data_IF_424704690436
#
_entry.id   IF_424704690436
#
_cell.length_a   1.000
_cell.length_b   1.000
_cell.length_c   1.000
_cell.angle_alpha   90.00
_cell.angle_beta   90.00
_cell.angle_gamma   90.00
#
_symmetry.space_group_name_H-M   'P 1'
#
loop_
_entity.id
_entity.type
_entity.pdbx_description
1 polymer ?
#
# COMPACT_ATOMS: atom_id res chain seq x y z
N UNK A 1 -57.44 12.55 3.50
CA UNK A 1 -57.49 12.81 4.84
C UNK A 1 -55.94 11.50 4.75
N UNK A 2 -54.89 12.17 5.82
CA UNK A 2 -53.69 11.51 6.47
C UNK A 2 -53.96 10.87 7.68
N UNK A 3 -54.31 9.59 7.75
CA UNK A 3 -54.14 9.03 9.13
C UNK A 3 -52.76 8.62 9.81
N UNK A 4 -52.70 8.67 10.85
CA UNK A 4 -52.05 7.40 11.34
C UNK A 4 -52.26 6.27 12.33
N UNK A 5 -51.82 4.93 12.60
CA UNK A 5 -52.07 3.96 13.31
C UNK A 5 -51.43 3.81 14.59
N UNK A 6 -51.87 3.83 15.71
CA UNK A 6 -51.63 3.49 17.17
C UNK A 6 -50.63 2.41 16.97
N UNK A 7 -49.45 2.29 17.22
CA UNK A 7 -48.51 0.87 17.83
C UNK A 7 -49.34 0.31 19.15
N UNK A 8 -50.18 0.75 19.94
CA UNK A 8 -50.54 -0.08 21.01
C UNK A 8 -51.86 -0.76 21.04
N UNK A 9 -53.19 -0.35 20.29
CA UNK A 9 -54.32 -0.55 20.44
C UNK A 9 -54.74 -0.39 18.20
N UNK A 10 -53.80 0.00 17.77
CA UNK A 10 -54.24 -0.28 16.21
C UNK A 10 -55.18 0.63 15.61
N UNK A 11 -55.61 1.64 16.77
CA UNK A 11 -56.40 2.83 15.62
C UNK A 11 -56.21 3.77 14.96
N UNK A 12 -56.70 4.26 14.19
CA UNK A 12 -56.51 5.26 13.44
C UNK A 12 -56.74 6.53 14.20
N UNK A 13 -55.90 7.23 13.93
CA UNK A 13 -55.85 8.54 14.40
C UNK A 13 -55.36 10.03 13.40
N UNK A 14 -55.97 11.34 14.06
CA UNK A 14 -55.17 12.03 13.31
C UNK A 14 -53.75 12.58 13.18
N UNK A 15 -53.57 13.00 12.52
CA UNK A 15 -51.99 13.42 12.63
C UNK A 15 -51.27 14.13 13.46
N UNK A 16 -52.23 15.14 13.61
CA UNK A 16 -51.88 16.46 14.75
C UNK A 16 -51.97 15.80 16.27
N UNK A 17 -52.81 14.67 16.83
CA UNK A 17 -53.15 14.15 17.68
C UNK A 17 -51.18 14.06 18.75
N UNK A 18 -51.11 13.73 19.61
CA UNK A 18 -50.40 13.30 20.74
C UNK A 18 -50.35 11.89 21.13
N UNK A 19 -51.27 11.52 21.89
CA UNK A 19 -51.92 10.21 22.00
C UNK A 19 -53.34 9.82 21.26
N UNK A 20 -53.01 8.76 21.75
CA UNK A 20 -54.21 8.00 20.68
C UNK A 20 -55.46 8.44 21.76
N UNK A 21 -56.64 8.40 20.66
CA UNK A 21 -57.89 8.81 21.73
C UNK A 21 -58.58 7.91 21.67
N UNK A 22 -58.06 6.52 21.40
CA UNK A 22 -58.59 4.98 22.03
C UNK A 22 -58.00 4.68 23.27
N UNK A 23 -56.99 4.72 23.31
CA UNK A 23 -56.17 3.77 24.59
C UNK A 23 -55.58 4.71 25.15
N UNK A 24 -55.39 6.32 25.18
CA UNK A 24 -54.37 7.64 25.81
C UNK A 24 -52.70 6.85 25.38
N UNK A 25 -52.63 5.92 24.99
CA UNK A 25 -51.10 5.54 24.46
C UNK A 25 -50.45 6.87 23.47
N UNK A 26 -49.16 7.05 23.83
CA UNK A 26 -48.32 7.93 22.72
C UNK A 26 -47.81 7.46 21.52
N UNK A 27 -48.58 8.59 20.56
CA UNK A 27 -48.85 8.19 18.78
C UNK A 27 -47.18 8.81 18.18
N UNK A 28 -46.64 9.41 18.92
CA UNK A 28 -45.14 9.57 18.52
C UNK A 28 -44.27 8.29 19.25
N UNK A 29 -43.77 7.73 18.13
CA UNK A 29 -42.40 6.44 18.89
C UNK A 29 -41.24 7.59 19.18
N UNK A 30 -41.62 7.35 20.46
CA UNK A 30 -39.96 7.55 20.49
C UNK A 30 -38.44 7.62 19.62
N UNK A 31 -38.09 8.05 18.81
CA UNK A 31 -36.75 7.48 18.43
C UNK A 31 -35.86 7.49 19.26
N UNK A 32 -35.34 5.72 19.73
CA UNK A 32 -34.43 5.36 20.16
C UNK A 32 -33.28 6.01 20.53
N UNK A 33 -34.03 7.00 22.35
CA UNK A 33 -32.70 7.70 22.43
C UNK A 33 -30.93 7.10 21.82
N UNK A 34 -30.33 8.56 21.65
CA UNK A 34 -29.07 7.72 20.84
C UNK A 34 -28.41 7.23 22.16
N UNK A 35 -27.97 6.21 21.87
CA UNK A 35 -27.68 5.26 23.07
C UNK A 35 -25.56 5.98 23.26
N UNK A 36 -26.19 6.82 24.27
CA UNK A 36 -25.10 7.46 24.86
C UNK A 36 -23.56 6.69 24.76
N UNK A 37 -22.80 6.71 24.20
CA UNK A 37 -20.97 6.09 24.21
C UNK A 37 -20.94 5.16 24.95
N UNK A 38 -22.02 4.04 25.19
CA UNK A 38 -21.78 2.88 25.84
C UNK A 38 -21.36 2.01 24.71
N UNK A 39 -20.43 1.45 25.66
CA UNK A 39 -19.18 0.18 24.66
C UNK A 39 -20.21 -0.57 24.05
N UNK A 40 -19.73 -1.16 22.65
CA UNK A 40 -20.22 -1.70 21.72
C UNK A 40 -20.31 -3.42 22.44
N UNK A 41 -21.18 -3.85 22.39
CA UNK A 41 -21.84 -5.38 22.87
C UNK A 41 -22.38 -5.47 21.88
N UNK A 42 -21.40 -6.29 21.01
CA UNK A 42 -21.81 -7.60 20.21
C UNK A 42 -22.01 -9.36 21.01
N UNK A 43 -23.19 -9.52 20.18
CA UNK A 43 -23.69 -11.04 21.04
C UNK A 43 -23.43 -10.90 22.36
N UNK A 44 -23.55 -9.81 23.38
CA UNK A 44 -23.86 -10.28 24.85
C UNK A 44 -22.15 -10.41 25.62
N UNK A 45 -21.04 -9.51 24.31
CA UNK A 45 -19.65 -9.28 24.49
C UNK A 45 -19.30 -7.80 24.80
N UNK A 46 -19.08 -7.06 25.54
CA UNK A 46 -18.32 -5.83 25.53
C UNK A 46 -17.35 -6.24 25.16
N UNK A 47 -16.92 -5.08 23.90
CA UNK A 47 -15.66 -5.24 23.18
C UNK A 47 -14.49 -4.12 24.15
N UNK A 48 -14.00 -4.47 24.64
CA UNK A 48 -13.02 -3.15 24.98
C UNK A 48 -11.87 -2.80 24.30
N UNK A 49 -12.33 -1.59 23.47
CA UNK A 49 -11.64 -1.20 22.45
C UNK A 49 -10.77 -0.47 23.23
N UNK A 50 -9.30 -1.21 23.86
CA UNK A 50 -8.41 -0.60 24.56
C UNK A 50 -7.66 0.33 23.54
N UNK A 51 -7.39 1.63 23.86
CA UNK A 51 -6.01 2.49 22.75
C UNK A 51 -5.15 2.06 22.61
N UNK A 52 -4.92 0.89 23.43
CA UNK A 52 -3.51 0.33 23.34
C UNK A 52 -3.97 -0.68 21.97
N UNK A 53 -4.65 -1.27 21.66
CA UNK A 53 -4.97 -1.88 20.28
C UNK A 53 -5.37 -1.13 19.30
N UNK A 54 -5.87 0.25 18.97
CA UNK A 54 -6.03 1.18 18.31
C UNK A 54 -4.18 1.44 17.76
N UNK A 55 -3.85 1.94 18.98
CA UNK A 55 -2.65 2.00 18.80
C UNK A 55 -1.61 1.13 18.14
N UNK A 56 -1.56 0.02 18.00
CA UNK A 56 -0.54 -0.88 17.40
C UNK A 56 -1.20 -1.13 16.24
N UNK A 57 -2.15 -0.93 15.55
CA UNK A 57 -3.10 -1.37 13.94
C UNK A 57 -2.31 0.24 13.81
N UNK A 58 -2.47 1.40 13.47
CA UNK A 58 -1.82 2.67 13.20
C UNK A 58 -0.27 2.29 12.91
N UNK A 59 0.59 1.87 14.39
CA UNK A 59 1.74 1.93 13.71
C UNK A 59 2.07 0.98 12.59
N UNK A 60 1.51 -0.12 12.76
CA UNK A 60 1.92 -0.96 11.37
C UNK A 60 1.26 -0.52 9.95
N UNK A 61 0.26 0.32 9.81
CA UNK A 61 -0.31 1.12 8.76
C UNK A 61 1.08 2.22 8.51
N UNK A 62 1.84 2.89 9.31
CA UNK A 62 2.69 3.57 8.98
C UNK A 62 4.39 3.29 9.01
N UNK A 63 4.54 1.83 9.47
CA UNK A 63 5.30 1.46 8.90
C UNK A 63 5.51 1.27 7.67
N UNK A 64 4.20 0.27 7.27
CA UNK A 64 4.31 0.19 5.35
C UNK A 64 4.50 1.45 4.75
N UNK A 65 4.04 2.39 4.60
CA UNK A 65 3.56 3.84 4.41
C UNK A 65 5.45 4.11 4.27
N UNK A 66 6.00 3.96 5.53
CA UNK A 66 7.24 4.20 5.14
C UNK A 66 8.65 3.04 4.43
N UNK A 67 7.89 2.17 4.49
CA UNK A 67 8.75 0.94 3.48
C UNK A 67 8.32 1.37 2.27
N UNK A 68 7.38 1.77 1.76
CA UNK A 68 7.31 1.83 0.27
C UNK A 68 7.39 3.45 -0.07
N UNK A 69 8.12 4.27 0.69
CA UNK A 69 8.15 5.86 0.68
C UNK A 69 10.00 5.31 0.38
N UNK A 70 10.50 4.45 1.82
CA UNK A 70 11.96 3.91 1.55
C UNK A 70 12.29 3.65 0.31
N UNK A 71 11.75 2.85 -0.45
CA UNK A 71 11.42 1.93 -2.03
C UNK A 71 11.94 2.90 -2.72
N UNK A 72 10.69 3.66 -2.89
CA UNK A 72 11.00 4.95 -4.01
C UNK A 72 12.03 5.59 -4.31
N UNK A 73 12.39 6.21 -2.99
CA UNK A 73 13.50 6.99 -2.58
C UNK A 73 14.65 6.26 -2.55
N UNK A 74 14.85 5.58 -2.58
CA UNK A 74 16.29 4.23 -2.80
C UNK A 74 16.65 3.71 -4.29
N UNK A 75 15.30 3.85 -4.87
CA UNK A 75 15.29 3.52 -6.46
C UNK A 75 15.36 4.85 -7.29
N UNK A 76 15.35 5.96 -6.84
CA UNK A 76 15.86 7.66 -7.22
C UNK A 76 17.28 7.68 -7.04
N UNK A 77 17.55 7.20 -5.99
CA UNK A 77 19.23 7.08 -5.29
C UNK A 77 20.21 6.75 -6.43
N UNK A 78 19.80 5.24 -6.87
CA UNK A 78 20.67 4.33 -7.73
C UNK A 78 20.60 5.06 -8.72
N UNK A 79 19.06 5.61 -9.24
CA UNK A 79 19.40 6.60 -10.71
C UNK A 79 20.01 7.84 -10.70
N UNK A 80 20.18 7.94 -9.92
CA UNK A 80 20.92 9.52 -9.94
C UNK A 80 22.71 9.14 -9.87
N UNK A 81 23.15 9.09 -11.08
CA UNK A 81 24.59 8.95 -11.27
C UNK A 81 25.25 10.11 -10.22
N UNK A 82 26.01 9.46 -8.94
CA UNK A 82 26.97 10.61 -8.20
C UNK A 82 27.90 11.71 -9.22
N UNK A 83 27.75 12.99 -9.18
CA UNK A 83 28.26 13.99 -10.19
C UNK A 83 29.51 13.56 -10.43
N UNK A 84 30.17 12.89 -9.64
CA UNK A 84 31.70 12.21 -10.42
C UNK A 84 31.76 11.65 -11.76
N UNK A 85 30.64 11.01 -12.54
CA UNK A 85 30.97 10.81 -13.95
C UNK A 85 30.77 12.05 -14.62
N UNK A 86 30.10 13.31 -14.63
CA UNK A 86 30.00 14.36 -14.93
C UNK A 86 31.22 14.64 -16.04
N UNK A 87 32.42 14.66 -15.20
CA UNK A 87 33.74 14.73 -15.61
C UNK A 87 34.29 14.45 -16.18
N UNK A 88 33.69 13.25 -16.63
CA UNK A 88 34.57 12.30 -17.54
C UNK A 88 34.14 12.71 -19.03
N UNK A 89 32.95 13.53 -18.83
CA UNK A 89 32.28 13.67 -20.44
C UNK A 89 33.01 14.68 -20.60
N UNK A 90 33.41 16.16 -20.10
CA UNK A 90 34.22 17.62 -20.27
C UNK A 90 35.51 17.23 -20.89
N UNK A 91 36.04 16.04 -21.06
CA UNK A 91 37.76 15.49 -21.74
C UNK A 91 37.13 15.54 -23.09
N UNK A 92 36.05 15.11 -23.44
CA UNK A 92 35.70 14.83 -24.73
C UNK A 92 36.37 15.87 -25.88
N UNK A 93 37.48 16.66 -26.23
CA UNK A 93 37.84 16.73 -27.58
C UNK A 93 37.88 16.62 -28.33
N UNK A 94 37.23 16.70 -29.68
CA UNK A 94 37.05 16.32 -30.60
C UNK A 94 38.24 15.96 -31.23
N UNK A 95 38.77 14.63 -31.05
CA UNK A 95 40.00 14.04 -31.86
C UNK A 95 40.29 14.39 -33.52
N UNK A 96 40.63 15.61 -33.87
CA UNK A 96 40.89 16.00 -35.13
C UNK A 96 41.39 14.30 -36.25
N UNK A 97 40.84 13.73 -37.17
CA UNK A 97 40.73 12.72 -37.84
C UNK A 97 42.40 12.60 -38.57
N UNK A 98 43.73 11.97 -37.73
CA UNK A 98 44.72 11.84 -38.23
C UNK A 98 44.51 9.92 -38.76
N UNK A 99 45.16 10.35 -40.02
CA UNK A 99 45.19 9.17 -41.15
C UNK A 99 46.15 7.66 -40.17
N UNK A 100 45.70 6.86 -41.09
CA UNK A 100 46.39 5.66 -40.65
C UNK A 100 47.68 4.83 -40.48
N UNK A 101 47.52 4.06 -39.70
CA UNK A 101 49.54 3.38 -39.70
C UNK A 101 48.49 2.17 -39.06
N UNK A 102 49.03 1.04 -39.55
CA UNK A 102 48.57 -0.85 -39.07
C UNK A 102 49.06 -1.04 -38.19
N UNK A 103 48.70 -0.73 -36.76
CA UNK A 103 48.85 -1.53 -34.98
C UNK A 103 48.65 -2.30 -34.98
N UNK A 104 48.88 -3.87 -35.24
CA UNK A 104 48.03 -4.63 -34.90
C UNK A 104 46.94 -4.46 -33.14
N UNK A 105 45.59 -4.33 -33.79
CA UNK A 105 45.28 -3.42 -31.90
C UNK A 105 44.44 -5.47 -31.59
N UNK A 106 44.77 -6.38 -30.59
CA UNK A 106 44.74 -7.20 -30.13
C UNK A 106 43.38 -6.44 -29.24
N UNK A 107 42.32 -6.61 -29.82
CA UNK A 107 41.36 -6.08 -29.28
C UNK A 107 40.35 -6.93 -28.65
N UNK A 108 40.74 -6.63 -26.90
CA UNK A 108 40.08 -7.87 -25.97
C UNK A 108 38.91 -7.55 -25.42
N UNK A 109 37.77 -7.96 -26.01
CA UNK A 109 36.70 -7.65 -25.20
C UNK A 109 35.93 -8.46 -24.05
N UNK A 110 36.08 -7.97 -23.14
CA UNK A 110 35.82 -9.03 -21.43
C UNK A 110 34.23 -8.71 -21.62
N UNK A 111 33.58 -9.85 -21.61
CA UNK A 111 32.08 -9.85 -21.52
C UNK A 111 32.00 -10.29 -19.55
N UNK A 112 30.93 -9.64 -18.82
CA UNK A 112 30.13 -9.87 -17.29
C UNK A 112 28.58 -10.38 -18.05
N UNK A 113 28.63 -11.44 -17.61
CA UNK A 113 27.28 -12.33 -17.45
C UNK A 113 26.89 -12.02 -16.00
N UNK A 114 25.86 -11.79 -15.22
CA UNK A 114 24.93 -12.01 -14.08
C UNK A 114 24.23 -12.93 -14.64
N UNK A 115 24.20 -14.42 -14.02
CA UNK A 115 23.27 -15.63 -14.39
C UNK A 115 23.01 -16.17 -13.03
N UNK A 116 21.06 -15.82 -13.02
CA UNK A 116 20.46 -16.06 -11.85
C UNK A 116 19.63 -16.95 -11.83
N UNK A 117 19.84 -18.62 -11.40
CA UNK A 117 18.70 -19.28 -11.12
C UNK A 117 18.28 -19.93 -10.79
N UNK A 118 16.89 -19.65 -10.47
CA UNK A 118 15.27 -19.96 -9.41
C UNK A 118 15.10 -21.64 -9.56
N UNK A 119 15.03 -22.12 -8.46
CA UNK A 119 14.67 -23.39 -9.08
C UNK A 119 13.70 -23.75 -7.61
N UNK A 120 12.70 -24.15 -8.00
CA UNK A 120 11.20 -24.86 -7.20
C UNK A 120 11.40 -26.31 -6.87
N UNK A 121 11.63 -26.53 -5.74
CA UNK A 121 11.45 -27.80 -4.60
C UNK A 121 10.06 -28.17 -4.62
N UNK A 122 9.93 -29.83 -4.80
CA UNK A 122 8.58 -30.52 -4.48
C UNK A 122 8.02 -30.17 -2.88
N UNK A 123 9.16 -29.41 -2.46
CA UNK A 123 8.23 -29.12 -0.91
C UNK A 123 7.79 -27.75 -0.71
N UNK A 124 7.82 -27.15 -2.26
CA UNK A 124 7.45 -24.93 -2.50
C UNK A 124 8.63 -24.82 -1.64
N UNK A 125 10.04 -25.08 -1.59
CA UNK A 125 10.94 -24.29 -0.98
C UNK A 125 11.50 -23.87 -2.54
N UNK A 126 11.92 -22.71 -2.59
CA UNK A 126 12.15 -21.50 -3.44
C UNK A 126 13.85 -21.86 -3.40
N UNK A 127 14.53 -22.09 -4.28
CA UNK A 127 16.05 -21.82 -4.12
C UNK A 127 16.76 -20.87 -5.10
N UNK A 128 16.96 -20.06 -4.53
CA UNK A 128 17.92 -18.98 -5.84
C UNK A 128 19.49 -19.07 -5.81
N UNK A 129 20.36 -19.42 -6.85
CA UNK A 129 21.54 -19.50 -6.82
C UNK A 129 22.19 -18.44 -7.94
N UNK A 130 23.04 -17.25 -7.72
CA UNK A 130 23.14 -16.45 -8.53
C UNK A 130 25.15 -16.40 -8.39
N UNK A 131 25.17 -16.75 -9.85
CA UNK A 131 26.73 -16.58 -9.72
C UNK A 131 26.86 -15.71 -11.31
N UNK A 132 28.36 -15.04 -11.14
CA UNK A 132 29.16 -14.12 -11.86
C UNK A 132 29.88 -14.66 -12.99
N UNK A 133 29.65 -14.74 -14.14
CA UNK A 133 30.19 -15.28 -15.24
C UNK A 133 31.22 -14.04 -16.42
N UNK A 134 32.41 -14.28 -16.05
CA UNK A 134 33.48 -13.45 -16.69
C UNK A 134 34.05 -14.13 -18.06
N UNK A 135 34.00 -13.79 -19.44
CA UNK A 135 34.36 -14.41 -20.55
C UNK A 135 35.17 -13.01 -21.21
N UNK A 136 36.41 -13.56 -21.14
CA UNK A 136 37.47 -12.86 -22.18
C UNK A 136 37.00 -13.46 -23.87
N UNK A 137 36.66 -12.62 -24.47
CA UNK A 137 37.04 -12.78 -25.88
C UNK A 137 37.75 -11.74 -26.63
N UNK A 138 38.76 -12.47 -27.62
CA UNK A 138 39.76 -11.88 -28.25
C UNK A 138 39.12 -11.94 -29.86
N UNK A 139 39.36 -10.36 -30.43
CA UNK A 139 38.97 -10.45 -31.60
C UNK A 139 40.07 -9.94 -32.84
#
# INVERSE_FOLDING_TARGET
MVERICPACQSANPLDDRFCGKCGGPLERQVLARRGGGALTIAGRSLPVTWRQVGKTAALGAAALVAEAGLIWLRRRLEQPSGETALAKRFATPAKRATASPAESNVVTIVSQRVIQIFQKDDGAVEINDRHVWQRREE
#
